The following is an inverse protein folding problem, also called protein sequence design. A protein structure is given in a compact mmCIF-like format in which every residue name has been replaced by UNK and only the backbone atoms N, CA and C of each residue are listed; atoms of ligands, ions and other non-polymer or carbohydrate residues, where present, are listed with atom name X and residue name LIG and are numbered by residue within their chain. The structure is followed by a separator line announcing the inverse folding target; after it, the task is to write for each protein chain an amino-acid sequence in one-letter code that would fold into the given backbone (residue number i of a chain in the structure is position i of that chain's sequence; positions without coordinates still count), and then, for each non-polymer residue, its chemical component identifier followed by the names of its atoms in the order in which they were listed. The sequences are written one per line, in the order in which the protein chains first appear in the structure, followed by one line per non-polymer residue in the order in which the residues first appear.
data_IF_937109832956
#
_entry.id   IF_937109832956
#
_cell.length_a   1.000
_cell.length_b   1.000
_cell.length_c   1.000
_cell.angle_alpha   90.00
_cell.angle_beta   90.00
_cell.angle_gamma   90.00
#
_symmetry.space_group_name_H-M   'P 1'
#
loop_
_entity.id
_entity.type
_entity.pdbx_description
1 polymer ?
#
# COMPACT_ATOMS: atom_id res chain seq x y z
N UNK A 1 -0.39 -27.35 -12.63
CA UNK A 1 0.69 -28.07 -11.39
C UNK A 1 1.56 -27.58 -11.74
N UNK A 2 2.29 -26.05 -11.27
CA UNK A 2 3.79 -26.17 -11.69
C UNK A 2 4.52 -25.65 -10.05
N UNK A 3 5.14 -26.61 -9.76
CA UNK A 3 5.72 -25.81 -8.18
C UNK A 3 6.69 -24.92 -8.77
N UNK A 4 6.63 -23.93 -7.60
CA UNK A 4 7.86 -22.80 -8.09
C UNK A 4 8.37 -22.63 -6.17
N UNK A 5 9.60 -22.89 -6.55
CA UNK A 5 10.23 -23.28 -5.70
C UNK A 5 11.43 -22.00 -5.33
N UNK A 6 10.83 -21.38 -4.47
CA UNK A 6 11.76 -19.87 -4.32
C UNK A 6 11.85 -19.44 -3.58
N UNK A 7 13.36 -19.80 -3.29
CA UNK A 7 14.54 -19.41 -2.07
C UNK A 7 14.08 -17.84 -1.86
N UNK A 8 14.00 -17.20 -1.02
CA UNK A 8 14.04 -15.57 -0.54
C UNK A 8 14.08 -14.70 -1.47
N UNK A 9 13.02 -14.73 -2.79
CA UNK A 9 12.80 -13.37 -3.39
C UNK A 9 11.91 -12.73 -2.61
N UNK A 10 12.72 -11.62 -1.99
CA UNK A 10 11.60 -10.69 -1.83
C UNK A 10 10.97 -9.61 -2.93
N UNK A 11 9.41 -9.67 -2.39
CA UNK A 11 8.35 -9.41 -3.72
C UNK A 11 8.20 -7.94 -3.26
N UNK A 12 8.85 -6.94 -3.79
CA UNK A 12 8.38 -5.99 -3.75
C UNK A 12 7.24 -4.88 -4.47
N UNK A 13 5.75 -4.52 -4.09
CA UNK A 13 4.91 -3.79 -5.12
C UNK A 13 5.20 -2.43 -4.74
N UNK A 14 5.09 -2.03 -5.75
CA UNK A 14 5.44 -0.33 -5.82
C UNK A 14 4.26 -0.01 -6.27
N UNK A 15 3.13 1.30 -6.32
CA UNK A 15 2.13 1.71 -6.58
C UNK A 15 2.50 3.23 -6.87
N UNK A 16 1.71 3.49 -7.99
CA UNK A 16 2.03 4.89 -8.40
C UNK A 16 0.46 5.74 -8.48
N UNK A 17 0.45 6.46 -8.09
CA UNK A 17 -1.01 7.50 -7.92
C UNK A 17 -1.36 7.55 -9.47
N UNK A 18 -2.29 7.29 -9.65
CA UNK A 18 -3.65 8.31 -10.83
C UNK A 18 -3.06 8.88 -11.89
N UNK A 19 -1.82 7.80 -12.74
CA UNK A 19 -1.40 8.44 -13.51
C UNK A 19 -2.20 7.78 -15.00
N UNK A 20 -2.21 8.13 -16.12
CA UNK A 20 -2.78 7.66 -17.61
C UNK A 20 -1.29 6.69 -18.00
N UNK A 21 -1.89 5.72 -18.31
CA UNK A 21 -1.00 4.88 -19.12
C UNK A 21 0.21 5.43 -20.06
N UNK A 22 -0.24 5.98 -20.83
CA UNK A 22 0.04 6.72 -22.05
C UNK A 22 1.11 7.58 -21.34
N UNK A 23 0.76 8.59 -19.90
CA UNK A 23 2.24 9.25 -19.38
C UNK A 23 2.86 8.32 -18.63
N UNK A 24 2.30 7.43 -17.99
CA UNK A 24 3.46 6.73 -16.81
C UNK A 24 4.42 5.59 -18.13
N UNK A 25 3.98 5.16 -19.46
CA UNK A 25 4.99 4.64 -19.98
C UNK A 25 6.15 5.45 -20.95
N UNK A 26 5.71 6.91 -20.89
CA UNK A 26 6.31 7.94 -21.16
C UNK A 26 7.55 8.28 -19.97
N UNK A 27 7.29 8.29 -19.22
CA UNK A 27 8.31 8.50 -17.90
C UNK A 27 9.18 7.60 -18.10
N UNK A 28 10.37 8.43 -18.29
CA UNK A 28 12.29 7.57 -18.81
C UNK A 28 12.09 6.79 -17.45
N UNK A 29 11.83 6.91 -16.16
CA UNK A 29 12.35 5.97 -14.80
C UNK A 29 11.12 4.74 -14.59
N UNK A 30 10.03 4.74 -15.24
CA UNK A 30 9.05 3.83 -15.11
C UNK A 30 9.56 2.96 -16.26
N UNK A 31 9.63 3.64 -17.79
CA UNK A 31 9.80 2.93 -18.54
C UNK A 31 11.65 2.29 -17.95
N UNK A 32 12.15 2.66 -17.82
CA UNK A 32 13.28 1.81 -17.19
C UNK A 32 12.90 0.85 -16.27
N UNK A 33 11.83 1.00 -15.10
CA UNK A 33 11.09 -0.18 -14.44
C UNK A 33 10.75 -1.52 -15.47
N UNK A 34 10.02 -0.90 -16.26
CA UNK A 34 9.66 -1.97 -16.95
C UNK A 34 10.24 -2.94 -18.07
N UNK A 35 11.51 -2.74 -18.38
CA UNK A 35 12.29 -3.40 -18.84
C UNK A 35 13.08 -4.36 -17.97
N UNK A 36 12.75 -4.75 -16.77
CA UNK A 36 13.17 -4.68 -15.73
C UNK A 36 12.35 -5.84 -14.76
N UNK A 37 10.56 -5.80 -15.43
CA UNK A 37 9.76 -6.43 -15.03
C UNK A 37 8.93 -7.11 -16.18
N UNK A 38 7.38 -7.01 -15.65
CA UNK A 38 6.28 -7.55 -16.52
C UNK A 38 5.50 -6.41 -16.45
N UNK A 39 5.43 -5.90 -17.89
CA UNK A 39 4.29 -4.91 -18.18
C UNK A 39 2.94 -5.62 -18.21
N UNK A 40 1.65 -4.48 -17.50
CA UNK A 40 0.57 -5.09 -17.58
C UNK A 40 -0.09 -4.17 -18.66
N UNK A 41 -0.16 -4.93 -19.88
CA UNK A 41 -0.93 -3.40 -20.77
C UNK A 41 -2.70 -3.76 -21.01
N UNK A 42 -2.93 -4.55 -20.00
CA UNK A 42 -4.22 -4.82 -19.40
C UNK A 42 -4.76 -4.71 -17.93
N UNK A 43 -4.51 -4.00 -17.24
CA UNK A 43 -4.66 -3.42 -15.98
C UNK A 43 -5.45 -2.34 -15.61
N UNK A 44 -6.49 -2.44 -15.43
CA UNK A 44 -7.66 -1.39 -14.84
C UNK A 44 -8.18 -1.07 -13.68
N UNK A 45 -8.01 0.26 -12.98
CA UNK A 45 -8.72 0.65 -12.10
C UNK A 45 -10.46 -0.14 -11.54
N UNK A 46 -10.65 -0.28 -10.52
CA UNK A 46 -11.73 -1.28 -10.36
C UNK A 46 -13.32 0.07 -10.36
N UNK A 47 -13.02 1.29 -10.30
CA UNK A 47 -14.00 2.28 -9.69
C UNK A 47 -12.95 3.80 -10.27
N UNK A 48 -13.68 4.65 -10.06
CA UNK A 48 -13.23 6.08 -9.57
C UNK A 48 -14.20 6.70 -8.27
N UNK A 49 -13.43 7.46 -7.58
CA UNK A 49 -12.76 8.10 -7.06
C UNK A 49 -11.31 7.07 -6.76
N UNK A 50 -10.38 7.64 -6.33
CA UNK A 50 -9.09 6.34 -6.34
C UNK A 50 -8.99 5.79 -5.10
N UNK A 51 -9.70 6.26 -3.91
CA UNK A 51 -9.78 5.57 -2.76
C UNK A 51 -10.38 3.87 -2.86
N UNK A 52 -11.41 3.37 -3.35
CA UNK A 52 -11.77 2.50 -3.60
C UNK A 52 -11.55 1.51 -4.47
N UNK A 53 -9.93 2.17 -5.41
CA UNK A 53 -8.79 1.20 -5.99
C UNK A 53 -7.90 0.15 -4.74
N UNK A 54 -7.21 1.28 -4.17
CA UNK A 54 -6.56 0.49 -2.80
C UNK A 54 -7.46 -0.08 -2.07
N UNK A 55 -8.23 0.06 -1.17
CA UNK A 55 -9.64 -0.84 -0.63
C UNK A 55 -9.32 -2.00 -1.82
N UNK A 56 -9.85 -2.02 -2.58
CA UNK A 56 -10.10 -3.29 -3.80
C UNK A 56 -9.28 -3.92 -3.33
N UNK A 57 -7.82 -3.37 -4.02
CA UNK A 57 -6.06 -4.30 -3.95
C UNK A 57 -6.09 -4.68 -2.60
N UNK A 58 -6.46 -4.21 -1.54
CA UNK A 58 -6.01 -4.99 0.05
C UNK A 58 -7.04 -5.85 0.35
N UNK A 59 -8.28 -5.99 -0.03
CA UNK A 59 -9.62 -6.84 0.71
C UNK A 59 -10.24 -7.51 -0.78
N UNK A 60 -9.72 -7.18 -1.88
CA UNK A 60 -11.13 -7.52 -2.99
C UNK A 60 -11.69 -7.24 -3.23
N UNK A 61 -12.71 -6.31 -3.09
CA UNK A 61 -13.77 -5.91 -2.99
C UNK A 61 -13.59 -3.71 -2.95
N UNK A 62 -14.89 -3.27 -3.70
CA UNK A 62 -14.47 -1.91 -3.16
C UNK A 62 -15.57 -1.64 -2.27
N UNK A 63 -16.57 -2.32 -1.95
CA UNK A 63 -17.97 -2.65 -1.09
C UNK A 63 -18.65 -1.64 -1.88
N UNK A 64 -18.99 -1.09 -3.22
CA UNK A 64 -19.74 -0.02 -3.21
C UNK A 64 -19.32 1.23 -3.18
N UNK A 65 -17.87 1.70 -2.52
CA UNK A 65 -17.46 2.98 -2.22
C UNK A 65 -17.49 3.58 -3.35
N UNK A 66 -17.86 5.20 -3.03
CA UNK A 66 -17.92 6.26 -4.89
C UNK A 66 -17.54 7.21 -4.24
N UNK A 67 -16.59 7.44 -3.12
CA UNK A 67 -15.61 8.66 -2.15
C UNK A 67 -14.50 8.41 -2.54
N UNK A 68 -14.07 9.27 -1.87
CA UNK A 68 -12.53 9.27 -0.90
C UNK A 68 -12.80 10.34 0.18
N UNK A 69 -13.85 9.58 1.28
CA UNK A 69 -14.11 10.33 2.71
C UNK A 69 -13.44 9.12 3.86
N UNK A 70 -13.34 9.93 5.02
CA UNK A 70 -13.03 8.99 5.94
C UNK A 70 -13.85 7.84 5.83
N UNK A 71 -13.29 6.93 5.04
CA UNK A 71 -13.67 5.01 5.10
C UNK A 71 -13.33 4.28 6.19
N UNK A 72 -14.26 3.41 6.65
CA UNK A 72 -13.90 2.12 7.74
C UNK A 72 -14.25 1.24 6.97
N UNK A 73 -13.38 -0.02 6.87
CA UNK A 73 -14.09 -0.93 6.64
C UNK A 73 -14.21 -2.37 7.96
N UNK A 74 -15.64 -2.61 7.87
CA UNK A 74 -15.92 -3.10 9.54
C UNK A 74 -14.36 -4.55 9.71
N UNK A 75 -14.33 -4.79 10.99
CA UNK A 75 -13.18 -5.70 10.97
C UNK A 75 -13.26 -7.03 11.20
N UNK A 76 -14.47 -7.73 10.79
CA UNK A 76 -14.99 -8.73 10.30
C UNK A 76 -14.88 -9.41 8.93
N UNK A 77 -14.18 -8.05 8.01
CA UNK A 77 -13.41 -8.38 6.70
C UNK A 77 -12.67 -9.09 6.55
N UNK A 78 -11.85 -10.00 6.03
CA UNK A 78 -10.80 -10.41 5.82
C UNK A 78 -9.81 -9.96 4.75
N UNK A 79 -8.68 -9.53 4.82
CA UNK A 79 -8.00 -9.08 4.06
C UNK A 79 -7.27 -9.85 3.89
N UNK A 80 -5.84 -9.14 2.67
CA UNK A 80 -4.50 -10.00 2.56
C UNK A 80 -3.60 -10.18 3.33
N UNK A 81 -3.46 -8.94 4.70
CA UNK A 81 -2.85 -9.32 5.43
C UNK A 81 -3.17 -10.47 6.75
N UNK A 82 -4.82 -11.15 6.92
CA UNK A 82 -5.01 -12.13 7.29
C UNK A 82 -4.44 -13.20 6.70
N UNK A 83 -4.47 -13.28 5.77
CA UNK A 83 -3.67 -14.29 4.65
C UNK A 83 -2.15 -14.38 5.02
N UNK A 84 -1.37 -13.16 5.03
CA UNK A 84 0.12 -13.04 5.03
C UNK A 84 0.30 -13.83 6.40
N UNK A 85 -0.88 -13.38 7.84
CA UNK A 85 -0.01 -13.75 9.01
C UNK A 85 -0.77 -15.11 9.25
N UNK A 86 -1.87 -15.95 8.38
CA UNK A 86 -1.87 -17.08 8.49
C UNK A 86 -0.75 -18.11 8.26
N UNK A 87 -0.17 -17.80 6.78
CA UNK A 87 1.12 -18.35 6.53
C UNK A 87 2.29 -17.83 7.48
N UNK A 88 2.47 -16.91 8.18
CA UNK A 88 3.40 -16.59 9.08
C UNK A 88 4.49 -15.60 7.77
N UNK A 89 3.72 -14.83 7.09
CA UNK A 89 4.75 -14.14 6.25
C UNK A 89 4.72 -13.03 6.88
N UNK A 90 5.94 -11.96 7.08
CA UNK A 90 5.77 -11.09 7.36
C UNK A 90 5.39 -10.25 6.90
N UNK A 91 4.65 -8.59 7.41
CA UNK A 91 4.15 -7.72 6.25
C UNK A 91 4.19 -6.12 7.00
N UNK A 92 4.58 -5.31 6.30
CA UNK A 92 4.75 -3.79 6.81
C UNK A 92 3.90 -2.80 5.28
N UNK A 93 3.39 -1.88 5.61
CA UNK A 93 3.46 -0.28 4.72
C UNK A 93 4.22 0.50 5.21
N UNK A 94 4.78 1.45 3.97
CA UNK A 94 5.72 2.18 4.17
C UNK A 94 4.72 3.20 3.54
N UNK A 95 4.67 4.52 4.45
CA UNK A 95 4.31 5.60 3.60
C UNK A 95 4.68 7.29 3.80
N UNK A 96 4.56 7.71 2.59
CA UNK A 96 5.61 8.47 2.82
C UNK A 96 4.80 10.16 3.19
N UNK A 97 5.43 10.83 4.25
CA UNK A 97 5.52 11.89 5.00
C UNK A 97 4.01 11.77 5.81
N UNK A 98 3.63 9.99 6.31
CA UNK A 98 3.02 9.67 7.54
C UNK A 98 3.91 10.24 8.71
N UNK A 99 3.00 11.10 9.66
CA UNK A 99 4.02 11.69 10.92
C UNK A 99 4.62 10.69 12.13
N UNK A 100 3.72 9.52 12.24
CA UNK A 100 4.35 8.73 12.63
C UNK A 100 3.88 7.22 12.59
N UNK A 101 4.63 5.93 12.55
CA UNK A 101 4.04 4.72 12.78
C UNK A 101 2.60 4.54 13.56
N UNK A 102 1.60 3.55 12.50
CA UNK A 102 0.05 3.50 13.08
C UNK A 102 -0.70 4.93 12.83
N UNK A 103 -0.03 6.22 12.28
CA UNK A 103 -1.34 7.47 12.00
C UNK A 103 -2.32 6.90 11.11
N UNK A 104 -3.59 7.29 12.27
CA UNK A 104 -5.14 6.62 11.75
C UNK A 104 -5.67 8.02 10.97
N UNK A 105 -4.85 9.39 11.54
CA UNK A 105 -5.84 10.34 11.15
C UNK A 105 -5.82 10.53 9.30
N UNK A 106 -6.94 11.91 8.91
CA UNK A 106 -7.33 11.76 7.22
C UNK A 106 -6.38 12.10 7.20
N UNK A 107 -5.51 13.54 7.46
CA UNK A 107 -4.30 13.96 6.50
C UNK A 107 -3.27 14.38 7.46
N UNK A 108 -2.09 14.41 7.02
CA UNK A 108 -0.84 15.34 7.64
C UNK A 108 -0.56 16.14 6.93
N UNK A 109 -0.37 17.32 6.99
CA UNK A 109 0.41 18.80 6.79
C UNK A 109 2.07 18.85 6.55
N UNK A 110 2.72 19.31 6.02
CA UNK A 110 4.14 20.01 6.92
C UNK A 110 3.98 20.74 7.83
N UNK A 111 5.06 20.73 8.44
CA UNK A 111 4.19 21.93 10.17
C UNK A 111 5.27 23.11 9.09
N UNK A 112 6.46 22.47 8.13
CA UNK A 112 6.95 23.98 7.74
C UNK A 112 6.48 24.64 6.80
N UNK A 113 6.12 23.84 5.42
CA UNK A 113 6.12 24.34 4.23
C UNK A 113 4.69 24.26 3.86
N UNK A 114 3.50 23.69 4.93
CA UNK A 114 2.25 23.14 4.48
C UNK A 114 1.64 22.92 3.69
N UNK A 115 2.97 21.80 2.76
CA UNK A 115 2.28 20.92 2.00
C UNK A 115 1.59 19.72 2.26
N UNK A 116 0.65 19.77 1.21
CA UNK A 116 -0.08 18.39 2.12
C UNK A 116 1.11 17.10 1.51
N UNK A 117 1.40 16.28 2.75
CA UNK A 117 2.55 15.87 2.74
C UNK A 117 1.81 13.71 2.57
N UNK A 118 0.84 13.63 3.57
CA UNK A 118 0.12 12.69 4.05
C UNK A 118 -2.03 12.64 3.12
N UNK A 119 -2.05 11.40 3.34
CA UNK A 119 -3.62 11.30 2.79
C UNK A 119 -4.24 9.75 3.30
N UNK A 120 -4.91 9.67 4.32
CA UNK A 120 -5.16 7.99 4.57
C UNK A 120 -5.56 7.33 3.44
N UNK A 121 -6.14 8.16 2.60
CA UNK A 121 -6.83 6.96 1.64
C UNK A 121 -6.07 6.20 0.55
N UNK A 122 -4.16 6.44 0.68
CA UNK A 122 -3.55 5.97 -0.06
C UNK A 122 -2.71 4.75 0.54
N UNK A 123 -3.00 4.93 2.28
CA UNK A 123 -2.80 3.97 2.91
C UNK A 123 -3.72 2.37 3.34
N UNK A 124 -4.25 1.52 2.16
CA UNK A 124 -4.66 0.63 2.00
C UNK A 124 -5.28 0.24 3.80
N UNK A 125 -4.05 -0.51 4.17
CA UNK A 125 -4.36 -1.28 5.47
C UNK A 125 -5.24 -0.32 6.67
N UNK A 126 -4.97 0.94 7.17
CA UNK A 126 -5.01 1.18 8.02
C UNK A 126 -7.01 2.14 7.80
N UNK A 127 -7.42 1.52 6.73
CA UNK A 127 -8.77 1.84 5.88
C UNK A 127 -9.78 0.64 6.93
N UNK A 128 -9.35 -0.49 7.06
CA UNK A 128 -9.66 -1.81 7.62
C UNK A 128 -9.61 -1.21 9.31
N UNK A 129 -10.37 -1.95 10.02
CA UNK A 129 -10.52 -1.29 11.44
C UNK A 129 -10.22 -2.96 11.94
N UNK A 130 -9.69 -4.08 11.43
CA UNK A 130 -8.91 -5.48 11.40
C UNK A 130 -7.72 -4.76 11.66
N UNK A 131 -7.31 -3.94 11.53
CA UNK A 131 -5.83 -3.59 11.05
C UNK A 131 -5.39 -2.53 11.86
N UNK A 132 -6.35 -2.01 12.60
CA UNK A 132 -6.28 -0.84 13.66
C UNK A 132 -5.69 -1.29 15.44
N UNK A 133 -5.52 -2.68 15.15
CA UNK A 133 -5.30 -3.12 17.01
C UNK A 133 -3.43 -2.63 16.90
N UNK A 134 -3.11 -2.45 18.14
CA UNK A 134 -1.93 -1.56 18.44
C UNK A 134 -0.45 -2.64 18.08
N UNK A 135 -1.13 -4.10 17.61
CA UNK A 135 0.45 -4.68 17.17
C UNK A 135 0.22 -4.95 15.36
N UNK A 136 -0.80 -4.60 14.49
CA UNK A 136 -0.95 -3.94 12.95
C UNK A 136 -0.96 -2.89 13.06
N UNK A 137 -0.97 -2.07 13.60
CA UNK A 137 -0.61 -0.36 13.64
C UNK A 137 1.39 -0.34 13.74
N UNK A 138 1.64 -1.19 14.35
CA UNK A 138 2.96 -1.23 14.27
C UNK A 138 3.47 -1.65 13.16
N UNK A 139 3.41 -2.01 12.09
CA UNK A 139 3.23 -2.59 10.65
C UNK A 139 3.53 -1.48 9.92
N UNK A 140 2.52 -0.29 10.28
CA UNK A 140 1.91 0.31 9.02
C UNK A 140 2.88 1.73 9.78
N UNK A 141 3.76 1.69 8.62
CA UNK A 141 5.49 2.79 9.34
C UNK A 141 5.63 3.86 8.45
N UNK A 142 6.35 5.02 8.88
CA UNK A 142 6.55 6.05 7.24
C UNK A 142 7.80 5.64 6.98
N UNK A 143 8.13 6.48 5.73
CA UNK A 143 9.60 6.48 5.06
C UNK A 143 10.50 6.35 5.97
N UNK A 144 10.73 7.10 7.22
CA UNK A 144 12.01 7.46 7.90
C UNK A 144 12.30 5.70 8.90
N UNK A 145 11.25 4.82 9.11
CA UNK A 145 11.41 3.48 9.26
C UNK A 145 11.42 2.56 8.49
N UNK A 146 11.29 2.85 6.83
CA UNK A 146 11.49 1.80 5.94
C UNK A 146 12.82 2.12 5.87
N UNK A 147 13.47 3.32 5.60
CA UNK A 147 15.23 3.29 5.77
C UNK A 147 15.97 2.39 7.08
N UNK A 148 15.66 2.60 8.49
CA UNK A 148 16.01 2.12 9.05
C UNK A 148 15.75 0.68 9.30
N UNK A 149 14.69 -0.24 8.68
CA UNK A 149 14.47 -1.50 8.77
C UNK A 149 15.54 -1.82 7.14
N UNK A 150 15.80 -1.30 6.14
CA UNK A 150 16.76 -1.50 4.51
C UNK A 150 17.87 -1.50 5.07
N UNK A 151 18.02 -0.78 6.31
CA UNK A 151 19.61 -0.34 6.40
C UNK A 151 19.75 -1.60 7.61
N UNK A 152 19.09 -1.77 8.71
CA UNK A 152 19.10 -3.31 9.57
C UNK A 152 19.00 -4.40 8.81
N UNK A 153 18.70 -4.57 7.65
CA UNK A 153 18.31 -5.88 6.64
C UNK A 153 16.85 -6.43 7.09
N UNK A 154 16.34 -5.84 8.06
CA UNK A 154 14.79 -6.37 8.44
C UNK A 154 13.54 -5.69 7.84
N UNK A 155 13.64 -5.74 6.55
CA UNK A 155 12.71 -5.60 5.36
C UNK A 155 11.45 -6.55 5.77
N UNK A 156 9.90 -6.36 5.69
CA UNK A 156 8.75 -7.47 5.85
C UNK A 156 8.98 -8.07 4.65
N UNK A 157 8.90 -9.11 4.47
CA UNK A 157 8.46 -10.19 3.39
C UNK A 157 7.55 -9.32 1.87
N UNK A 158 6.47 -9.13 2.57
CA UNK A 158 5.30 -8.30 1.79
C UNK A 158 5.05 -6.82 2.19
#
# INVERSE_FOLDING_TARGET
MQRFDDGNVQRNSFSVKNTDYDKAEADPNLAWLAERGITLENYFGVTHPSEPNYVASHGGDNFGMDNDAFNRVASNVSTITDLLEDKHISWGSYQEDMPYTGFEGFSWVNQETRANDYVRKHNPPVIYDANTSPLRLSYQKNMTEFYKDLANEDLPQW
#
